data_IF_696890950463
#
_entry.id   IF_696890950463
#
_cell.length_a   1.000
_cell.length_b   1.000
_cell.length_c   1.000
_cell.angle_alpha   90.00
_cell.angle_beta   90.00
_cell.angle_gamma   90.00
#
_symmetry.space_group_name_H-M   'P 1'
#
loop_
_entity.id
_entity.type
_entity.pdbx_description
1 polymer ?
#
# COMPACT_ATOMS: atom_id res chain seq x y z
N UNK A 1 -8.71 52.97 28.27
CA UNK A 1 -9.75 52.30 27.50
C UNK A 1 -9.53 52.48 26.04
N UNK A 2 -9.05 51.40 25.47
CA UNK A 2 -8.12 50.66 24.15
C UNK A 2 -9.03 51.18 23.42
N UNK A 3 -8.76 51.91 22.27
CA UNK A 3 -9.26 51.56 20.61
C UNK A 3 -8.78 51.04 20.10
N UNK A 4 -8.95 49.64 20.22
CA UNK A 4 -9.29 48.51 19.33
C UNK A 4 -10.51 48.37 18.59
N UNK A 5 -10.71 48.72 17.78
CA UNK A 5 -11.62 48.25 17.20
C UNK A 5 -11.71 49.10 15.45
N UNK A 6 -11.74 48.32 14.53
CA UNK A 6 -11.89 48.42 12.72
C UNK A 6 -10.87 49.07 12.07
N UNK A 7 -9.77 48.53 11.48
CA UNK A 7 -9.15 48.32 10.23
C UNK A 7 -9.06 47.17 9.85
N UNK A 8 -9.57 46.72 9.00
CA UNK A 8 -8.62 45.03 8.18
C UNK A 8 -7.68 45.68 7.19
N UNK A 9 -7.42 44.82 6.60
CA UNK A 9 -7.07 44.61 4.80
C UNK A 9 -5.69 45.57 4.69
N UNK A 10 -5.12 44.25 4.13
CA UNK A 10 -4.09 44.17 2.86
C UNK A 10 -2.75 44.44 3.00
N UNK A 11 -1.89 44.35 3.32
CA UNK A 11 -0.79 43.04 1.90
C UNK A 11 0.50 43.27 1.86
N UNK A 12 1.55 41.99 1.06
CA UNK A 12 2.30 42.03 0.40
C UNK A 12 3.35 41.81 1.57
N UNK A 13 3.97 40.05 1.08
CA UNK A 13 4.86 39.68 0.25
C UNK A 13 6.46 39.99 0.43
N UNK A 14 6.88 38.90 1.29
CA UNK A 14 8.49 39.21 1.59
C UNK A 14 8.77 37.75 1.03
N UNK A 15 9.61 37.37 -0.46
CA UNK A 15 9.79 36.77 -0.77
C UNK A 15 11.25 35.47 -0.55
N UNK A 16 11.33 34.97 -0.21
CA UNK A 16 12.17 34.27 0.01
C UNK A 16 12.55 33.37 -1.23
N UNK A 17 13.63 33.93 -1.62
CA UNK A 17 14.08 33.43 -3.75
C UNK A 17 15.12 32.30 -2.73
N UNK A 18 14.64 31.09 -3.10
CA UNK A 18 15.52 29.87 -3.34
C UNK A 18 15.68 29.99 -4.71
N UNK A 19 16.97 29.40 -5.22
CA UNK A 19 17.12 29.34 -7.01
C UNK A 19 16.34 28.11 -6.94
N UNK A 20 15.78 28.01 -8.00
CA UNK A 20 15.24 26.97 -8.85
C UNK A 20 16.09 26.58 -9.31
N UNK A 21 16.96 25.27 -8.76
CA UNK A 21 18.17 24.63 -9.15
C UNK A 21 16.97 23.15 -9.38
N UNK A 22 16.76 23.01 -10.59
CA UNK A 22 15.88 21.84 -11.31
C UNK A 22 15.34 20.72 -10.34
N UNK A 23 13.81 21.09 -10.03
CA UNK A 23 12.98 20.36 -9.94
C UNK A 23 12.70 19.65 -11.37
N UNK A 24 12.96 18.29 -11.56
CA UNK A 24 12.44 18.02 -12.96
C UNK A 24 10.96 17.31 -12.99
N UNK A 25 10.16 18.60 -13.46
CA UNK A 25 8.57 18.77 -13.16
C UNK A 25 8.18 17.82 -14.17
N UNK A 26 9.01 16.53 -15.04
CA UNK A 26 8.23 15.31 -15.71
C UNK A 26 7.72 14.57 -15.32
N UNK A 27 7.94 13.59 -14.22
CA UNK A 27 7.64 12.42 -13.86
C UNK A 27 6.34 12.44 -12.43
N UNK A 28 6.22 13.79 -12.09
CA UNK A 28 5.69 13.75 -10.37
C UNK A 28 4.00 13.76 -10.60
N UNK A 29 3.02 14.32 -11.18
CA UNK A 29 2.07 14.32 -11.74
C UNK A 29 1.54 12.90 -12.33
N UNK A 30 2.43 12.26 -13.23
CA UNK A 30 2.02 11.20 -13.49
C UNK A 30 1.83 9.81 -12.47
N UNK A 31 2.89 9.86 -11.10
CA UNK A 31 3.16 8.70 -10.05
C UNK A 31 2.58 8.74 -9.22
N UNK A 32 1.46 9.96 -8.55
CA UNK A 32 0.42 10.20 -7.99
C UNK A 32 -0.29 9.50 -8.54
N UNK A 33 -0.76 9.97 -10.12
CA UNK A 33 -1.52 9.41 -10.24
C UNK A 33 -2.16 7.55 -9.99
N UNK A 34 -0.56 7.65 -10.50
CA UNK A 34 -0.58 6.05 -10.78
C UNK A 34 -0.66 5.42 -9.23
N UNK A 35 0.32 5.79 -8.46
CA UNK A 35 0.15 5.73 -7.07
C UNK A 35 -1.80 5.17 -6.81
N UNK A 36 -2.58 6.47 -6.85
CA UNK A 36 -4.09 6.91 -6.83
C UNK A 36 -4.70 5.56 -7.73
N UNK A 37 -4.23 5.28 -9.03
CA UNK A 37 -4.94 4.30 -10.01
C UNK A 37 -4.42 2.75 -9.27
N UNK A 38 -3.40 2.67 -8.96
CA UNK A 38 -3.31 1.28 -8.00
C UNK A 38 -3.58 0.92 -6.84
N UNK A 39 -4.25 1.95 -5.61
CA UNK A 39 -5.12 1.71 -5.07
C UNK A 39 -6.59 1.41 -5.65
N UNK A 40 -7.09 2.10 -6.33
CA UNK A 40 -8.54 1.72 -7.17
C UNK A 40 -8.59 0.56 -7.61
N UNK A 41 -7.50 -0.22 -8.39
CA UNK A 41 -7.70 -1.29 -8.75
C UNK A 41 -7.38 -2.17 -7.87
N UNK A 42 -6.98 -2.15 -6.53
CA UNK A 42 -6.78 -3.28 -5.80
C UNK A 42 -8.57 -3.22 -5.23
N UNK A 43 -8.90 -2.19 -4.60
CA UNK A 43 -10.58 -2.26 -3.99
C UNK A 43 -11.05 -2.79 -4.97
N UNK A 44 -10.96 -2.96 -6.67
CA UNK A 44 -12.48 -3.31 -7.59
C UNK A 44 -11.65 -5.12 -7.74
N UNK A 45 -10.79 -5.13 -7.35
CA UNK A 45 -10.38 -6.74 -7.06
C UNK A 45 -10.71 -7.40 -5.71
N UNK A 46 -10.88 -6.09 -4.53
CA UNK A 46 -11.40 -6.93 -3.13
C UNK A 46 -12.87 -6.95 -3.39
N UNK A 47 -13.33 -6.06 -3.96
CA UNK A 47 -15.43 -6.15 -4.52
C UNK A 47 -15.61 -7.41 -5.18
N UNK A 48 -14.41 -7.79 -5.99
CA UNK A 48 -14.70 -8.96 -6.71
C UNK A 48 -14.86 -9.58 -6.10
N UNK A 49 -13.53 -10.42 -5.02
CA UNK A 49 -13.85 -11.46 -4.16
C UNK A 49 -14.69 -11.36 -3.17
N UNK A 50 -15.09 -9.97 -2.59
CA UNK A 50 -16.41 -9.85 -1.35
C UNK A 50 -17.70 -10.50 -1.79
N UNK A 51 -17.57 -10.44 -2.76
CA UNK A 51 -18.64 -11.20 -3.62
C UNK A 51 -18.92 -12.58 -3.36
N UNK A 52 -17.94 -13.72 -3.21
CA UNK A 52 -17.55 -14.66 -2.98
C UNK A 52 -18.35 -15.49 -1.33
N UNK A 53 -18.76 -16.49 -1.69
CA UNK A 53 -19.24 -17.07 -0.64
C UNK A 53 -18.43 -17.84 -0.01
N UNK A 54 -17.34 -18.05 -0.06
CA UNK A 54 -16.29 -18.50 0.27
C UNK A 54 -15.51 -18.25 1.44
N UNK A 55 -15.59 -18.74 2.24
CA UNK A 55 -14.63 -18.04 3.20
C UNK A 55 -13.32 -18.77 3.43
N UNK A 56 -12.11 -17.61 3.20
CA UNK A 56 -11.25 -18.16 3.00
C UNK A 56 -10.08 -18.04 4.06
N UNK A 57 -9.55 -19.21 4.70
CA UNK A 57 -8.64 -19.06 5.44
C UNK A 57 -6.88 -18.57 5.23
N UNK A 58 -6.83 -17.59 6.17
CA UNK A 58 -5.58 -16.84 5.78
C UNK A 58 -4.50 -17.59 5.96
N UNK A 59 -3.45 -17.63 5.82
CA UNK A 59 -2.10 -18.17 5.83
C UNK A 59 -1.52 -17.78 6.60
N UNK A 60 -1.18 -19.21 7.62
CA UNK A 60 -0.40 -19.06 8.55
C UNK A 60 0.65 -18.08 8.99
N UNK A 61 0.84 -16.91 10.03
CA UNK A 61 2.02 -16.17 9.80
C UNK A 61 2.86 -16.88 10.60
N UNK A 62 4.74 -16.30 9.70
CA UNK A 62 5.71 -16.85 10.43
C UNK A 62 6.08 -15.39 11.41
N UNK A 63 5.92 -15.95 12.80
CA UNK A 63 5.72 -15.40 13.98
C UNK A 63 7.37 -14.53 13.92
N UNK A 64 7.84 -13.20 14.28
CA UNK A 64 9.24 -12.40 14.03
C UNK A 64 9.33 -12.03 12.58
N UNK A 65 10.90 -12.21 12.14
CA UNK A 65 10.92 -11.33 10.77
C UNK A 65 11.96 -12.80 10.28
N UNK A 66 11.54 -14.00 10.15
CA UNK A 66 12.58 -14.63 9.44
C UNK A 66 12.04 -15.36 8.59
N UNK A 67 10.75 -14.96 7.78
CA UNK A 67 10.30 -14.64 6.87
C UNK A 67 10.84 -13.90 5.67
N UNK A 68 10.65 -13.49 4.06
CA UNK A 68 11.46 -12.66 3.20
C UNK A 68 10.36 -11.93 2.89
N UNK A 69 8.89 -11.94 3.53
CA UNK A 69 8.34 -10.76 2.99
C UNK A 69 7.73 -10.15 4.24
N UNK A 70 7.50 -9.17 4.64
CA UNK A 70 6.73 -8.63 6.58
C UNK A 70 5.78 -7.90 5.98
N UNK A 71 4.80 -8.39 7.53
CA UNK A 71 3.78 -7.80 7.13
C UNK A 71 3.43 -6.42 7.64
N UNK A 72 2.70 -5.41 7.22
CA UNK A 72 2.86 -4.35 7.77
C UNK A 72 1.71 -3.77 8.78
N UNK A 73 1.05 -5.26 9.30
CA UNK A 73 0.44 -4.92 10.30
C UNK A 73 1.43 -5.77 11.67
N UNK A 74 1.04 -5.14 12.80
CA UNK A 74 1.21 -5.68 14.28
C UNK A 74 0.50 -6.84 14.49
N UNK A 75 0.13 -7.60 15.76
CA UNK A 75 -0.40 -8.67 16.06
C UNK A 75 -1.75 -7.62 16.86
N UNK A 76 -1.61 -7.01 17.07
CA UNK A 76 -2.70 -5.93 17.34
C UNK A 76 -3.55 -5.49 16.15
N UNK A 77 -3.44 -5.32 15.19
CA UNK A 77 -3.77 -5.36 13.82
C UNK A 77 -3.62 -3.49 13.75
N UNK A 78 -2.82 -3.21 14.38
CA UNK A 78 -2.06 -1.82 14.07
C UNK A 78 -0.91 -1.79 13.11
N UNK A 79 -1.14 -0.92 12.42
CA UNK A 79 0.31 -0.52 11.28
C UNK A 79 1.82 -0.47 12.06
N UNK A 80 2.58 -1.27 11.27
CA UNK A 80 4.06 -1.34 12.29
C UNK A 80 4.81 0.67 11.99
N UNK A 81 5.12 0.31 12.66
CA UNK A 81 6.16 1.88 12.28
C UNK A 81 7.03 2.18 11.13
N UNK A 82 7.37 0.45 10.70
CA UNK A 82 7.70 0.92 8.96
C UNK A 82 6.59 1.56 8.07
N UNK A 83 5.56 0.54 8.09
CA UNK A 83 4.20 0.74 7.34
C UNK A 83 4.30 2.63 7.63
N UNK A 84 4.08 2.58 8.55
CA UNK A 84 3.63 3.92 9.00
C UNK A 84 5.10 5.16 8.74
N UNK A 85 5.85 4.94 8.24
CA UNK A 85 7.54 5.68 7.79
C UNK A 85 7.03 5.12 6.28
N UNK A 86 6.77 4.65 5.80
CA UNK A 86 6.77 4.30 3.90
C UNK A 86 5.69 5.13 3.32
N UNK A 87 4.23 5.29 4.29
CA UNK A 87 3.39 6.44 4.00
C UNK A 87 3.50 7.66 4.29
N UNK A 88 4.89 8.23 5.53
CA UNK A 88 5.13 9.30 5.82
C UNK A 88 6.03 10.00 4.45
N UNK A 89 6.95 9.04 4.10
CA UNK A 89 7.86 9.08 2.88
C UNK A 89 6.53 9.23 1.78
N UNK A 90 5.68 8.97 1.11
CA UNK A 90 4.87 8.88 0.33
C UNK A 90 4.57 10.05 0.04
N UNK A 91 3.74 10.43 1.24
CA UNK A 91 3.56 11.74 2.08
C UNK A 91 3.85 12.86 1.51
N UNK A 92 5.39 12.64 2.27
CA UNK A 92 6.10 13.79 2.03
C UNK A 92 7.02 14.01 1.06
N UNK A 93 7.27 12.92 -0.37
CA UNK A 93 7.46 12.99 -1.74
C UNK A 93 6.49 13.94 -2.21
N UNK A 94 4.80 13.55 -1.80
CA UNK A 94 4.11 14.28 -1.98
C UNK A 94 3.85 15.93 -1.70
N UNK A 95 4.04 15.89 -0.96
CA UNK A 95 3.83 17.44 -0.07
C UNK A 95 5.27 18.15 -0.58
N UNK A 96 6.59 17.74 -0.94
CA UNK A 96 7.48 17.99 -1.38
C UNK A 96 7.36 18.53 -2.70
N UNK A 97 6.86 17.44 -3.83
CA UNK A 97 6.12 18.02 -4.78
C UNK A 97 5.40 19.03 -5.06
N UNK A 98 4.15 18.88 -4.25
CA UNK A 98 3.15 20.41 -3.95
C UNK A 98 3.67 21.74 -3.11
N UNK A 99 5.08 21.77 -2.87
CA UNK A 99 5.52 23.15 -1.99
C UNK A 99 5.20 23.65 -3.51
N UNK A 100 4.79 23.31 -4.69
CA UNK A 100 4.18 24.87 -5.45
C UNK A 100 1.93 24.51 -5.63
N UNK A 101 2.05 23.84 -4.66
CA UNK A 101 0.29 23.60 -4.83
C UNK A 101 0.08 23.21 -4.09
N UNK A 102 -0.46 23.52 -2.79
CA UNK A 102 -1.92 23.63 -1.43
C UNK A 102 -1.84 21.85 -1.01
N UNK A 103 -1.26 21.74 -0.09
CA UNK A 103 -2.17 20.28 0.95
C UNK A 103 -3.64 19.91 0.88
N UNK A 104 -3.87 18.80 0.48
CA UNK A 104 -5.18 18.75 1.37
C UNK A 104 -6.21 17.99 0.47
N UNK A 105 -6.12 18.10 -1.20
CA UNK A 105 -7.17 17.65 -1.87
C UNK A 105 -7.06 17.02 -3.40
N UNK A 106 -6.75 16.01 -3.78
CA UNK A 106 -6.71 15.34 -4.78
C UNK A 106 -6.90 13.88 -5.30
N UNK A 107 -8.09 13.22 -4.31
CA UNK A 107 -8.61 12.18 -4.60
C UNK A 107 -9.92 12.67 -5.88
N UNK A 108 -9.20 13.10 -6.65
CA UNK A 108 -10.71 13.04 -8.38
C UNK A 108 -9.90 13.33 -9.36
N UNK A 109 -9.72 12.39 -10.28
CA UNK A 109 -10.08 12.54 -11.51
C UNK A 109 -8.62 12.51 -12.75
N UNK A 110 -8.69 11.61 -13.32
CA UNK A 110 -8.35 11.05 -14.74
C UNK A 110 -7.19 10.88 -15.29
N UNK A 111 -7.39 9.68 -16.04
CA UNK A 111 -5.78 8.80 -16.57
C UNK A 111 -5.58 9.21 -17.37
N UNK A 112 -4.11 9.12 -17.03
CA UNK A 112 -3.45 8.56 -18.52
C UNK A 112 -2.38 6.79 -18.49
N UNK A 113 -2.91 5.80 -18.92
CA UNK A 113 -2.33 4.54 -19.56
C UNK A 113 -0.92 5.35 -20.02
N UNK A 114 0.42 4.56 -19.57
CA UNK A 114 1.64 4.58 -20.25
C UNK A 114 2.99 4.59 -19.44
N UNK A 115 3.55 3.60 -19.84
CA UNK A 115 4.98 3.50 -19.61
C UNK A 115 4.90 2.10 -18.47
N UNK A 116 4.91 1.00 -19.08
CA UNK A 116 6.42 -0.43 -18.59
C UNK A 116 7.31 0.07 -19.37
N UNK A 117 8.13 0.56 -18.88
CA UNK A 117 9.85 0.57 -19.13
C UNK A 117 10.80 0.10 -18.45
N UNK A 118 11.35 -0.78 -18.29
CA UNK A 118 12.60 -0.99 -17.55
C UNK A 118 12.06 -1.80 -16.57
N UNK A 119 11.68 -2.93 -15.95
CA UNK A 119 10.73 -3.36 -15.16
C UNK A 119 12.00 -4.05 -13.73
N UNK A 120 12.89 -4.61 -14.28
CA UNK A 120 14.00 -5.45 -13.30
C UNK A 120 14.80 -4.29 -12.12
N UNK A 121 15.78 -4.35 -13.30
CA UNK A 121 16.91 -2.56 -12.32
C UNK A 121 15.58 -1.40 -11.96
N UNK A 122 14.85 -0.94 -12.51
CA UNK A 122 14.53 0.12 -11.87
C UNK A 122 13.10 -0.52 -10.64
N UNK A 123 13.09 -1.53 -10.58
CA UNK A 123 12.24 -1.88 -9.19
C UNK A 123 13.22 -2.03 -8.24
N UNK A 124 14.05 -2.72 -8.43
CA UNK A 124 15.20 -3.28 -6.93
C UNK A 124 15.87 -1.84 -7.11
N UNK A 125 15.82 -0.94 -7.84
CA UNK A 125 16.69 0.71 -7.04
C UNK A 125 15.41 1.09 -6.75
N UNK A 126 14.29 1.06 -6.59
CA UNK A 126 12.79 1.62 -6.34
C UNK A 126 12.37 1.20 -4.84
N UNK A 127 12.57 0.23 -5.05
CA UNK A 127 12.80 -0.99 -3.72
C UNK A 127 14.09 -0.66 -2.78
N UNK A 128 15.40 -0.45 -3.25
CA UNK A 128 16.45 -0.18 -2.57
C UNK A 128 16.07 1.13 -2.17
N UNK A 129 16.26 2.24 -2.91
CA UNK A 129 15.50 3.26 -2.53
C UNK A 129 14.49 3.44 -1.48
N UNK A 130 13.30 3.12 -1.61
CA UNK A 130 12.08 2.96 -0.51
C UNK A 130 12.84 2.31 0.64
N UNK A 131 12.97 1.75 1.01
CA UNK A 131 13.92 0.53 1.31
C UNK A 131 14.36 1.90 2.65
N UNK A 132 15.90 2.58 2.13
CA UNK A 132 16.69 3.10 2.95
C UNK A 132 15.84 4.14 3.02
N UNK A 133 14.76 4.77 2.54
CA UNK A 133 13.96 6.16 2.89
C UNK A 133 13.37 5.80 4.60
N UNK A 134 12.97 4.36 4.51
CA UNK A 134 11.73 3.88 5.80
C UNK A 134 13.25 3.14 6.48
N UNK A 135 13.74 3.91 6.51
CA UNK A 135 15.16 2.86 7.77
C UNK A 135 16.22 1.71 7.42
N UNK A 136 15.99 1.08 6.11
CA UNK A 136 16.67 0.48 6.10
C UNK A 136 16.01 -1.37 6.43
N UNK A 137 16.34 -2.36 6.03
CA UNK A 137 16.00 -3.62 6.01
C UNK A 137 16.31 -3.89 7.78
N UNK A 138 17.14 -3.68 8.65
CA UNK A 138 16.93 -3.55 10.36
C UNK A 138 16.28 -2.81 10.64
N UNK A 139 15.59 -1.95 10.39
CA UNK A 139 14.16 -1.27 10.89
C UNK A 139 13.28 -2.07 10.71
N UNK A 140 12.80 -2.07 9.19
CA UNK A 140 11.06 -3.53 8.95
C UNK A 140 11.44 -3.76 9.66
N UNK A 141 12.70 -5.07 9.65
CA UNK A 141 12.74 -6.25 10.20
C UNK A 141 12.55 -6.05 11.64
N UNK A 142 13.31 -5.23 12.62
CA UNK A 142 12.80 -4.53 13.99
C UNK A 142 11.99 -4.79 14.46
N UNK A 143 10.70 -4.03 13.39
CA UNK A 143 9.41 -3.53 13.25
C UNK A 143 8.29 -4.55 13.45
N UNK A 144 8.68 -5.67 12.44
CA UNK A 144 7.75 -6.49 12.04
C UNK A 144 7.39 -7.45 13.28
N UNK A 145 5.99 -8.04 13.33
CA UNK A 145 5.65 -8.75 14.35
C UNK A 145 5.74 -10.06 13.40
N UNK A 146 5.35 -9.80 12.41
CA UNK A 146 4.59 -11.01 11.19
C UNK A 146 5.03 -11.25 10.08
N UNK A 147 5.84 -12.34 9.49
CA UNK A 147 6.44 -12.39 7.84
C UNK A 147 5.93 -13.72 7.51
N UNK A 148 6.27 -13.69 6.27
CA UNK A 148 5.92 -14.89 4.72
C UNK A 148 6.99 -15.06 4.10
N UNK A 149 6.98 -16.78 3.96
CA UNK A 149 7.82 -17.02 2.86
C UNK A 149 7.49 -16.74 1.97
N UNK A 150 6.32 -15.99 1.39
CA UNK A 150 6.19 -16.08 -0.49
C UNK A 150 4.92 -14.63 0.27
N UNK A 151 5.39 -13.79 -1.33
CA UNK A 151 4.78 -12.53 -1.61
C UNK A 151 2.81 -12.96 -1.42
N UNK A 152 2.69 -14.10 -2.28
CA UNK A 152 1.34 -14.56 -2.50
C UNK A 152 0.78 -15.02 -0.97
N UNK A 153 1.59 -15.69 0.08
CA UNK A 153 1.06 -15.93 1.55
C UNK A 153 0.92 -13.96 1.79
N UNK A 154 1.48 -13.49 1.62
CA UNK A 154 1.58 -11.97 2.38
C UNK A 154 0.06 -11.77 1.99
N UNK A 155 -0.02 -11.21 0.12
CA UNK A 155 -0.73 -10.21 -0.03
C UNK A 155 -2.50 -11.38 0.11
N UNK A 156 -2.25 -12.80 0.27
CA UNK A 156 -3.54 -13.89 0.90
C UNK A 156 -4.04 -13.01 2.18
N UNK A 157 -3.01 -13.04 3.29
CA UNK A 157 -2.82 -12.93 4.53
C UNK A 157 -4.02 -11.30 4.73
N UNK A 158 -3.27 -10.74 3.75
CA UNK A 158 -3.69 -9.26 4.12
C UNK A 158 -4.99 -9.42 3.49
N UNK A 159 -5.36 -10.17 2.40
CA UNK A 159 -7.11 -10.00 2.04
C UNK A 159 -8.13 -10.83 3.07
N UNK A 160 -7.39 -11.85 3.44
CA UNK A 160 -8.03 -12.88 4.56
C UNK A 160 -8.41 -12.57 5.77
N UNK A 161 -7.38 -11.92 6.22
CA UNK A 161 -7.05 -11.49 7.64
C UNK A 161 -7.72 -9.99 7.93
N UNK A 162 -7.34 -9.27 6.91
CA UNK A 162 -6.81 -7.68 7.21
C UNK A 162 -8.01 -6.94 6.17
N UNK A 163 -8.85 -7.51 5.48
CA UNK A 163 -9.62 -7.00 4.21
C UNK A 163 -10.55 -5.74 5.02
N UNK A 164 -11.17 -5.94 6.36
CA UNK A 164 -12.47 -5.47 7.07
C UNK A 164 -11.55 -3.99 7.96
N UNK A 165 -10.10 -4.02 8.23
CA UNK A 165 -9.47 -3.37 9.05
C UNK A 165 -9.37 -1.81 8.75
N UNK A 166 -9.89 -0.80 8.90
CA UNK A 166 -9.76 0.33 8.72
C UNK A 166 -8.65 0.96 7.84
N UNK A 167 -7.24 0.62 8.49
CA UNK A 167 -5.93 0.60 7.46
C UNK A 167 -5.67 -0.19 6.42
N UNK A 168 -6.64 -0.90 5.72
CA UNK A 168 -6.03 -2.06 4.67
C UNK A 168 -5.44 -1.76 3.85
N UNK A 169 -6.13 -0.60 3.46
CA UNK A 169 -5.51 0.35 2.22
C UNK A 169 -4.12 1.03 2.64
N UNK A 170 -4.09 1.44 3.77
CA UNK A 170 -2.49 1.85 4.07
C UNK A 170 -1.32 0.85 4.01
N UNK A 171 -2.00 -0.31 4.77
CA UNK A 171 -1.18 -1.43 5.24
C UNK A 171 -0.61 -2.25 3.12
N UNK A 172 -1.66 -2.27 2.79
CA UNK A 172 -1.26 -2.66 1.37
C UNK A 172 -0.44 -1.92 0.42
N UNK A 173 -0.59 -0.16 0.31
CA UNK A 173 -0.11 0.77 -0.05
C UNK A 173 1.51 0.95 0.45
N UNK A 174 1.70 0.25 1.72
CA UNK A 174 2.77 0.29 2.26
C UNK A 174 3.72 -0.87 2.03
N UNK A 175 2.78 -2.01 1.90
CA UNK A 175 3.58 -2.92 1.06
C UNK A 175 3.93 -2.81 -0.06
N UNK A 176 3.40 -2.17 -1.20
CA UNK A 176 3.98 -2.47 -2.05
C UNK A 176 4.93 -1.21 -2.53
N UNK A 177 5.20 -0.69 -1.49
CA UNK A 177 6.11 0.54 -1.83
C UNK A 177 7.09 0.06 -1.52
N UNK A 178 7.62 -1.20 -0.73
CA UNK A 178 8.91 -2.17 -0.61
C UNK A 178 8.79 -3.43 -1.22
N UNK A 179 7.45 -3.77 -1.48
CA UNK A 179 7.14 -4.96 -2.57
C UNK A 179 6.78 -4.28 -4.45
N UNK A 180 7.10 -3.88 -5.17
CA UNK A 180 6.51 -3.02 -5.97
C UNK A 180 6.12 -4.52 -6.85
N UNK A 181 6.41 -6.01 -6.81
CA UNK A 181 5.98 -6.94 -7.61
C UNK A 181 4.35 -7.44 -7.16
N UNK A 182 4.11 -6.78 -6.12
CA UNK A 182 3.00 -7.06 -5.37
C UNK A 182 1.44 -6.36 -6.43
N UNK A 183 2.11 -5.49 -6.79
CA UNK A 183 0.27 -5.04 -7.49
C UNK A 183 -0.02 -5.73 -8.65
N UNK A 184 1.36 -6.44 -9.85
CA UNK A 184 0.81 -7.35 -10.66
C UNK A 184 0.45 -8.77 -10.14
N UNK A 185 0.35 -9.34 -8.86
CA UNK A 185 0.33 -10.47 -8.07
C UNK A 185 -0.69 -10.96 -7.34
N UNK A 186 -1.88 -9.36 -6.73
CA UNK A 186 -2.70 -9.23 -6.20
C UNK A 186 -3.88 -10.36 -6.82
N UNK A 187 -4.20 -9.94 -8.02
CA UNK A 187 -5.61 -10.86 -8.33
C UNK A 187 -5.18 -12.56 -8.62
N UNK A 188 -3.91 -12.52 -9.15
CA UNK A 188 -3.22 -14.29 -9.06
C UNK A 188 -3.60 -14.85 -7.62
N UNK A 189 -3.05 -14.47 -7.02
CA UNK A 189 -2.87 -14.92 -5.39
C UNK A 189 -4.19 -14.82 -4.81
N UNK A 190 -4.65 -14.08 -5.01
CA UNK A 190 -6.38 -14.08 -4.16
C UNK A 190 -7.20 -15.53 -5.45
N UNK A 191 -7.16 -14.95 -6.79
CA UNK A 191 -7.77 -16.21 -7.40
C UNK A 191 -7.47 -17.78 -6.83
N UNK A 192 -5.83 -17.88 -6.83
CA UNK A 192 -5.50 -19.17 -6.33
C UNK A 192 -6.24 -19.81 -4.96
N UNK A 193 -5.92 -18.83 -3.83
CA UNK A 193 -6.42 -19.03 -2.76
C UNK A 193 -7.88 -19.75 -3.11
N UNK A 194 -8.83 -18.55 -3.82
CA UNK A 194 -10.06 -19.04 -3.64
C UNK A 194 -10.45 -20.13 -4.57
N UNK A 195 -9.61 -20.96 -5.12
CA UNK A 195 -9.74 -21.79 -6.31
C UNK A 195 -9.30 -22.87 -5.52
N UNK A 196 -8.58 -22.92 -4.43
CA UNK A 196 -8.10 -24.05 -3.68
C UNK A 196 -8.87 -24.31 -2.40
N UNK A 197 -9.45 -23.23 -1.70
CA UNK A 197 -11.02 -22.80 -1.11
C UNK A 197 -12.27 -23.88 -1.56
N UNK A 198 -12.10 -23.54 -2.79
CA UNK A 198 -13.41 -24.25 -3.39
C UNK A 198 -12.93 -25.79 -3.77
N UNK A 199 -11.78 -25.99 -3.93
CA UNK A 199 -11.71 -27.60 -4.32
C UNK A 199 -11.68 -28.35 -2.44
N UNK A 200 -11.10 -27.68 -1.56
CA UNK A 200 -11.70 -28.16 -0.86
C UNK A 200 -12.54 -28.42 -0.21
N UNK A 201 -13.29 -27.17 0.12
CA UNK A 201 -15.30 -27.46 0.25
C UNK A 201 -15.80 -28.57 -0.61
N UNK A 202 -16.00 -28.70 -1.94
CA UNK A 202 -15.87 -29.73 -2.71
C UNK A 202 -15.54 -30.91 -2.44
N UNK A 203 -14.50 -30.99 -1.83
CA UNK A 203 -13.49 -32.75 -1.18
C UNK A 203 -14.04 -33.00 0.16
N UNK A 204 -14.46 -31.90 0.70
CA UNK A 204 -14.89 -32.30 2.53
C UNK A 204 -16.68 -32.80 1.86
N UNK A 205 -17.39 -32.12 1.06
CA UNK A 205 -18.83 -32.25 1.28
C UNK A 205 -18.68 -33.71 0.44
N UNK A 206 -17.77 -34.21 -0.46
CA UNK A 206 -17.56 -35.42 -0.74
C UNK A 206 -17.72 -36.49 0.01
N UNK A 207 -16.46 -36.33 0.52
CA UNK A 207 -16.30 -37.16 2.05
C UNK A 207 -17.27 -37.01 3.03
N UNK A 208 -17.80 -35.88 3.06
CA UNK A 208 -19.39 -36.48 4.45
C UNK A 208 -20.62 -37.20 3.81
N UNK A 209 -20.44 -37.26 2.37
CA UNK A 209 -21.85 -37.97 1.88
C UNK A 209 -21.39 -39.24 1.44
N UNK A 210 -19.92 -39.45 1.73
CA UNK A 210 -19.25 -40.94 1.72
C UNK A 210 -19.42 -41.66 2.88
N UNK A 211 -19.29 -40.78 4.21
CA UNK A 211 -19.80 -41.29 5.68
C UNK A 211 -20.95 -41.37 5.90
N UNK A 212 -21.86 -40.67 5.44
CA UNK A 212 -23.34 -41.02 5.67
C UNK A 212 -24.05 -41.93 4.88
N UNK A 213 -22.74 -42.58 4.10
CA UNK A 213 -23.84 -43.70 3.52
C UNK A 213 -23.44 -45.55 4.27
#
# INVERSE_FOLDING_TARGET
>A
MSQNAIRSLLLVLLVLLVPLSRMEAGNTYADIAKAQMVIAEIQKIVDKYNKLTIDLEPPEPIHGNSGKFYCPFKEDGSLTEWANKALNVQAGAYAGEKAGSAAGKALASKVPLGGLMSNKIKKQGKKMGAMAAIGGDKFVKKTTALSFGSLDELIVYLHAAERGNPDYQSAVASAMAIYPDMQSRVDYAINQAYKKAAKAQKEAAKAAKKKSK
#
